data_IF_567222097543
#
_entry.id   IF_567222097543
#
_cell.length_a   1.000
_cell.length_b   1.000
_cell.length_c   1.000
_cell.angle_alpha   90.00
_cell.angle_beta   90.00
_cell.angle_gamma   90.00
#
_symmetry.space_group_name_H-M   'P 1'
#
loop_
_entity.id
_entity.type
_entity.pdbx_description
1 polymer ?
#
# COMPACT_ATOMS: atom_id res chain seq x y z
N UNK A 1 86.07 27.77 13.89
CA UNK A 1 86.28 25.99 13.65
C UNK A 1 85.09 25.45 14.63
N UNK A 2 84.74 24.51 14.38
CA UNK A 2 83.69 23.92 14.00
C UNK A 2 82.49 24.21 14.72
N UNK A 3 81.20 24.32 14.10
CA UNK A 3 80.44 24.03 13.07
C UNK A 3 79.46 22.56 12.86
N UNK A 4 78.57 22.11 13.92
CA UNK A 4 77.32 21.35 13.33
C UNK A 4 75.80 21.41 13.22
N UNK A 5 75.23 21.27 11.90
CA UNK A 5 74.27 21.79 11.87
C UNK A 5 72.93 20.90 12.60
N UNK A 6 71.83 21.60 12.92
CA UNK A 6 71.09 20.81 13.65
C UNK A 6 70.04 21.67 12.22
N UNK A 7 68.85 20.69 12.27
CA UNK A 7 67.63 20.79 11.04
C UNK A 7 66.51 19.79 11.50
N UNK A 8 65.85 21.20 12.36
CA UNK A 8 64.42 20.71 13.03
C UNK A 8 63.28 20.75 11.60
N UNK A 9 62.35 19.57 11.82
CA UNK A 9 61.50 18.98 11.19
C UNK A 9 60.25 19.93 11.97
N UNK A 10 59.95 20.60 11.16
CA UNK A 10 58.07 21.36 11.85
C UNK A 10 57.38 21.54 10.47
N UNK A 11 56.48 20.81 10.56
CA UNK A 11 55.02 20.58 10.14
C UNK A 11 54.28 21.54 9.69
N UNK A 12 53.93 21.02 8.19
CA UNK A 12 53.61 21.94 7.29
C UNK A 12 52.24 21.50 7.36
N UNK A 13 51.24 22.38 7.77
CA UNK A 13 49.83 23.06 7.43
C UNK A 13 48.98 22.74 6.25
N UNK A 14 48.10 21.80 5.82
CA UNK A 14 47.44 21.42 4.40
C UNK A 14 45.96 22.56 5.12
N UNK A 15 45.68 23.44 3.93
CA UNK A 15 44.58 24.31 3.99
C UNK A 15 43.64 23.29 2.96
N UNK A 16 42.19 23.38 3.95
CA UNK A 16 41.29 23.30 3.13
C UNK A 16 40.91 23.80 1.57
N UNK A 17 40.48 23.43 0.76
CA UNK A 17 39.72 23.82 -0.47
C UNK A 17 38.50 22.58 -1.02
N UNK A 18 37.58 23.46 -0.69
CA UNK A 18 36.39 22.94 -1.55
C UNK A 18 36.09 22.92 -2.85
N UNK A 19 35.87 21.57 -3.40
CA UNK A 19 35.50 21.42 -4.74
C UNK A 19 33.72 20.94 -4.88
N UNK A 20 33.82 22.13 -5.64
CA UNK A 20 32.26 22.30 -6.43
C UNK A 20 32.12 21.06 -7.35
N UNK A 21 30.97 20.13 -7.48
CA UNK A 21 30.56 19.28 -8.33
C UNK A 21 29.72 19.70 -9.28
N UNK A 22 30.04 20.28 -10.85
CA UNK A 22 29.16 20.36 -11.63
C UNK A 22 28.74 19.04 -12.37
N UNK A 23 27.27 18.96 -12.59
CA UNK A 23 26.84 18.19 -13.83
C UNK A 23 27.32 18.33 -14.91
N UNK A 24 27.91 17.24 -15.75
CA UNK A 24 28.19 16.82 -16.37
C UNK A 24 26.50 15.73 -17.74
N UNK A 25 25.69 16.25 -18.76
CA UNK A 25 24.62 15.82 -19.53
C UNK A 25 26.06 14.54 -20.08
N UNK A 26 25.11 13.76 -20.48
CA UNK A 26 25.83 13.00 -21.50
C UNK A 26 25.97 13.32 -22.90
N UNK A 27 26.87 13.56 -23.90
CA UNK A 27 26.83 13.54 -24.57
C UNK A 27 26.26 12.79 -25.49
N UNK A 28 25.33 12.78 -27.30
CA UNK A 28 25.38 11.96 -28.12
C UNK A 28 26.19 10.91 -28.77
N UNK A 29 25.76 9.95 -28.95
CA UNK A 29 26.63 8.74 -29.62
C UNK A 29 27.02 8.86 -31.29
N UNK A 30 27.92 9.02 -31.97
CA UNK A 30 28.16 8.98 -33.38
C UNK A 30 27.61 7.92 -34.25
N UNK A 31 27.26 8.72 -35.18
CA UNK A 31 26.60 7.71 -36.28
C UNK A 31 27.80 6.95 -36.93
N UNK A 32 27.43 5.29 -37.29
CA UNK A 32 28.39 4.96 -38.48
C UNK A 32 27.61 5.05 -39.68
N UNK A 33 29.09 5.03 -40.01
CA UNK A 33 28.12 5.49 -42.05
C UNK A 33 28.25 3.92 -42.82
N UNK A 34 27.52 4.31 -43.84
CA UNK A 34 27.33 3.33 -44.93
C UNK A 34 28.15 2.46 -45.50
N UNK A 35 27.97 1.29 -45.69
CA UNK A 35 28.66 0.41 -46.61
C UNK A 35 27.82 -0.31 -48.14
N UNK A 36 27.97 0.22 -48.72
CA UNK A 36 27.79 -0.25 -50.03
C UNK A 36 27.83 -1.31 -50.66
N UNK A 37 27.12 -1.95 -50.88
CA UNK A 37 26.86 -3.35 -51.69
C UNK A 37 25.37 -3.21 -52.52
N UNK A 38 25.85 -3.83 -53.47
CA UNK A 38 25.09 -3.83 -54.80
C UNK A 38 23.51 -4.32 -55.36
N UNK A 39 22.97 -3.42 -56.09
CA UNK A 39 21.80 -3.64 -56.78
C UNK A 39 21.36 -4.61 -57.69
N UNK A 40 20.20 -5.58 -57.75
CA UNK A 40 19.88 -6.32 -58.67
C UNK A 40 18.65 -6.57 -57.95
N UNK A 41 17.84 -4.96 -58.85
CA UNK A 41 16.40 -5.94 -59.35
C UNK A 41 15.39 -7.31 -58.88
N UNK A 42 14.31 -7.06 -57.97
CA UNK A 42 13.42 -7.66 -58.16
C UNK A 42 11.84 -6.75 -58.21
N UNK A 43 10.78 -7.18 -59.29
CA UNK A 43 10.15 -6.40 -59.16
C UNK A 43 8.64 -6.20 -58.45
N UNK A 44 8.11 -5.23 -57.88
CA UNK A 44 6.92 -5.32 -56.96
C UNK A 44 5.76 -5.66 -57.21
N UNK A 45 5.18 -7.02 -56.97
CA UNK A 45 3.92 -7.78 -56.65
C UNK A 45 3.21 -6.91 -55.72
N UNK A 46 1.96 -6.91 -56.38
CA UNK A 46 0.91 -5.98 -56.62
C UNK A 46 0.43 -6.33 -54.52
N UNK A 47 0.20 -5.53 -53.71
CA UNK A 47 -0.76 -5.85 -52.62
C UNK A 47 -2.28 -5.82 -52.75
N UNK A 48 -2.88 -6.93 -52.21
CA UNK A 48 -4.20 -7.73 -52.18
C UNK A 48 -4.83 -6.65 -51.69
N UNK A 49 -6.20 -6.52 -52.56
CA UNK A 49 -7.16 -5.20 -51.77
C UNK A 49 -7.90 -5.92 -50.70
N UNK A 50 -8.25 -5.34 -49.84
CA UNK A 50 -8.92 -5.98 -48.40
C UNK A 50 -10.44 -6.17 -48.93
N UNK A 51 -10.73 -7.30 -48.02
CA UNK A 51 -12.06 -8.37 -48.97
C UNK A 51 -13.55 -6.79 -48.07
N UNK A 52 -14.37 -7.08 -49.15
CA UNK A 52 -16.00 -6.02 -49.57
C UNK A 52 -16.12 -6.49 -47.45
N UNK A 53 -16.72 -5.42 -46.97
CA UNK A 53 -17.81 -5.90 -45.65
C UNK A 53 -19.04 -6.58 -46.30
N UNK A 54 -19.62 -7.87 -45.47
CA UNK A 54 -20.48 -8.06 -45.39
C UNK A 54 -22.10 -7.71 -44.93
N UNK A 55 -23.04 -7.75 -46.02
CA UNK A 55 -24.15 -7.08 -45.71
C UNK A 55 -24.61 -7.92 -44.63
N UNK A 56 -25.25 -6.82 -43.55
CA UNK A 56 -25.85 -6.31 -42.36
C UNK A 56 -27.08 -7.75 -42.31
N UNK A 57 -27.28 -8.91 -41.01
CA UNK A 57 -28.24 -9.40 -41.32
C UNK A 57 -29.77 -8.65 -40.78
N UNK A 58 -30.87 -8.72 -41.44
CA UNK A 58 -32.30 -7.99 -40.94
C UNK A 58 -32.57 -8.57 -39.69
N UNK A 59 -33.38 -7.83 -39.27
CA UNK A 59 -33.67 -8.34 -38.20
C UNK A 59 -35.41 -9.40 -37.77
N UNK A 60 -35.10 -10.75 -37.20
CA UNK A 60 -35.81 -11.92 -37.18
C UNK A 60 -37.04 -10.99 -36.04
N UNK A 61 -38.36 -11.53 -36.23
CA UNK A 61 -39.47 -11.06 -35.87
C UNK A 61 -39.55 -11.80 -34.04
N UNK A 62 -39.99 -11.11 -33.37
CA UNK A 62 -39.88 -11.49 -31.48
C UNK A 62 -41.12 -12.37 -31.74
N UNK A 63 -40.87 -13.14 -31.28
CA UNK A 63 -41.90 -14.75 -30.66
C UNK A 63 -42.17 -14.55 -29.18
N UNK A 64 -43.58 -13.67 -29.04
CA UNK A 64 -43.78 -13.30 -27.53
C UNK A 64 -43.94 -14.93 -26.98
N UNK A 65 -43.01 -15.19 -26.04
CA UNK A 65 -43.42 -16.50 -25.03
C UNK A 65 -44.28 -15.73 -24.03
N UNK A 66 -45.07 -16.42 -23.85
CA UNK A 66 -46.19 -15.99 -22.34
C UNK A 66 -46.02 -17.34 -21.75
N UNK A 67 -45.26 -16.52 -20.27
CA UNK A 67 -44.60 -17.65 -19.31
C UNK A 67 -46.51 -17.60 -18.41
N UNK A 68 -47.13 -18.85 -18.11
CA UNK A 68 -47.98 -18.45 -17.02
C UNK A 68 -46.99 -18.59 -15.52
N UNK A 69 -47.14 -17.70 -14.61
CA UNK A 69 -46.73 -17.73 -13.65
C UNK A 69 -47.29 -18.90 -12.78
N UNK A 70 -47.22 -19.78 -11.47
CA UNK A 70 -47.98 -20.12 -10.55
C UNK A 70 -48.24 -19.23 -9.30
N UNK A 71 -49.56 -19.49 -8.81
CA UNK A 71 -49.95 -18.55 -7.92
C UNK A 71 -49.29 -18.62 -6.61
N UNK A 72 -48.43 -17.36 -6.03
CA UNK A 72 -48.16 -17.91 -4.59
C UNK A 72 -49.84 -16.93 -3.90
N UNK A 73 -49.57 -17.75 -2.54
CA UNK A 73 -50.84 -16.98 -2.07
C UNK A 73 -50.18 -16.39 -0.64
N UNK A 74 -50.57 -14.93 -0.80
CA UNK A 74 -50.28 -13.74 0.24
C UNK A 74 -50.64 -14.74 1.57
N UNK A 75 -50.23 -14.04 2.83
CA UNK A 75 -50.17 -13.97 4.10
C UNK A 75 -51.40 -13.40 4.68
N UNK A 76 -52.62 -13.54 5.21
CA UNK A 76 -53.42 -12.58 5.46
C UNK A 76 -53.22 -12.10 7.39
N UNK A 77 -52.63 -10.73 6.87
CA UNK A 77 -53.02 -9.73 8.25
C UNK A 77 -53.96 -9.76 8.92
N UNK A 78 -54.36 -10.46 10.24
CA UNK A 78 -55.80 -10.45 10.83
C UNK A 78 -55.91 -9.07 11.68
N UNK A 79 -56.81 -8.10 12.15
CA UNK A 79 -56.89 -7.01 12.70
C UNK A 79 -56.81 -7.08 14.51
N UNK A 80 -56.61 -6.08 15.14
CA UNK A 80 -55.91 -6.01 16.19
C UNK A 80 -57.32 -6.42 17.56
N UNK A 81 -57.05 -6.76 18.69
CA UNK A 81 -58.29 -6.89 19.93
C UNK A 81 -58.37 -5.71 20.42
N UNK A 82 -59.57 -5.08 21.19
CA UNK A 82 -60.21 -4.00 21.34
C UNK A 82 -59.31 -3.80 22.98
N UNK A 83 -59.23 -2.50 23.25
CA UNK A 83 -58.82 -1.47 24.04
C UNK A 83 -59.87 -2.09 25.01
N UNK A 84 -59.41 -1.98 26.05
CA UNK A 84 -60.36 -2.03 27.56
C UNK A 84 -60.20 -1.55 28.86
N UNK A 85 -60.31 -0.06 28.76
CA UNK A 85 -60.15 0.57 29.94
C UNK A 85 -60.62 -0.03 31.79
N UNK A 86 -59.38 0.03 32.41
CA UNK A 86 -60.11 0.43 33.71
C UNK A 86 -59.09 1.02 34.32
N UNK A 87 -59.82 2.15 35.27
CA UNK A 87 -59.13 3.25 36.29
C UNK A 87 -58.82 2.66 37.61
N UNK A 88 -58.25 3.53 38.46
CA UNK A 88 -57.24 3.11 39.29
C UNK A 88 -57.26 2.68 40.75
N UNK A 89 -56.42 1.69 41.11
CA UNK A 89 -56.40 1.84 42.74
C UNK A 89 -55.55 2.54 43.52
N UNK A 90 -55.32 3.03 44.62
CA UNK A 90 -55.11 4.14 45.07
C UNK A 90 -54.06 3.61 46.64
N UNK A 91 -53.03 3.81 46.43
CA UNK A 91 -52.26 3.98 47.95
C UNK A 91 -51.35 2.53 48.54
N UNK A 92 -50.58 2.77 49.76
CA UNK A 92 -48.81 2.14 49.43
C UNK A 92 -48.90 1.42 50.46
N UNK A 93 -47.05 1.11 50.41
CA UNK A 93 -46.50 1.15 51.83
C UNK A 93 -45.11 0.22 51.68
N UNK A 94 -44.16 1.05 51.93
CA UNK A 94 -42.37 1.05 52.47
C UNK A 94 -41.93 -0.56 52.32
N UNK A 95 -40.94 -1.15 51.87
CA UNK A 95 -40.18 -1.51 52.46
C UNK A 95 -38.27 -0.61 52.05
N UNK A 96 -37.93 0.03 52.95
CA UNK A 96 -36.53 0.32 52.29
C UNK A 96 -36.01 -0.51 53.12
N UNK A 97 -34.96 -1.63 52.62
CA UNK A 97 -33.40 -2.36 52.86
C UNK A 97 -32.36 -1.53 52.25
N UNK A 98 -31.89 -0.65 53.23
CA UNK A 98 -30.92 -0.24 53.12
C UNK A 98 -29.92 -1.20 52.88
N UNK A 99 -29.38 -1.54 51.67
CA UNK A 99 -28.03 -2.30 51.51
C UNK A 99 -26.77 -1.02 51.92
N UNK A 100 -25.84 -1.21 52.49
CA UNK A 100 -24.85 -0.10 52.48
C UNK A 100 -23.73 -1.18 52.31
N UNK A 101 -24.03 -0.88 50.59
CA UNK A 101 -22.29 -1.29 49.63
C UNK A 101 -21.56 -0.15 49.78
N UNK A 102 -20.76 -0.72 50.44
CA UNK A 102 -19.29 0.03 50.66
C UNK A 102 -18.70 0.42 49.55
N UNK A 103 -19.14 1.39 48.58
CA UNK A 103 -18.96 1.79 47.03
C UNK A 103 -16.39 1.66 47.04
N UNK A 104 -15.71 1.04 47.11
CA UNK A 104 -14.53 1.60 46.96
C UNK A 104 -14.42 3.06 46.96
N UNK A 105 -13.59 4.53 47.51
CA UNK A 105 -13.15 5.18 46.68
C UNK A 105 -13.10 5.49 45.17
N UNK A 106 -13.74 6.64 44.57
CA UNK A 106 -13.20 6.32 43.01
C UNK A 106 -11.57 6.55 42.86
N UNK A 107 -10.95 5.42 42.36
CA UNK A 107 -9.48 5.53 42.08
C UNK A 107 -9.61 6.93 41.54
N UNK A 108 -8.80 7.62 41.63
CA UNK A 108 -8.12 8.55 40.90
C UNK A 108 -7.49 8.26 39.64
N UNK A 109 -8.78 8.17 38.72
CA UNK A 109 -8.04 7.71 36.91
C UNK A 109 -6.89 8.65 37.00
N UNK A 110 -5.66 8.36 36.81
CA UNK A 110 -4.53 8.69 36.42
C UNK A 110 -5.26 9.59 35.00
N UNK A 111 -4.43 11.04 35.14
CA UNK A 111 -4.59 11.60 33.95
C UNK A 111 -3.92 11.03 32.61
N UNK A 112 -5.13 11.00 31.67
CA UNK A 112 -4.29 9.94 30.26
C UNK A 112 -3.33 10.93 30.06
N UNK A 113 -2.05 10.26 30.04
CA UNK A 113 -0.82 10.80 29.50
C UNK A 113 -1.13 11.54 28.37
N UNK A 114 -1.25 12.43 28.22
CA UNK A 114 -0.92 13.62 26.45
C UNK A 114 0.28 12.56 25.58
N UNK A 115 -0.16 12.47 24.67
CA UNK A 115 0.60 11.67 23.72
C UNK A 115 1.60 12.69 23.99
N UNK A 116 3.01 11.91 24.03
CA UNK A 116 4.60 12.50 23.87
C UNK A 116 4.56 12.51 22.17
N UNK A 117 4.88 14.00 22.11
CA UNK A 117 5.03 14.31 21.02
C UNK A 117 6.01 14.22 20.16
N UNK A 118 6.31 12.47 19.69
CA UNK A 118 7.56 12.07 19.15
C UNK A 118 7.54 11.68 17.67
N UNK A 119 7.39 13.12 16.74
CA UNK A 119 7.56 13.05 15.45
C UNK A 119 9.13 12.80 15.32
N UNK A 120 9.63 11.54 15.09
CA UNK A 120 11.12 11.47 14.73
C UNK A 120 11.37 12.03 13.47
N UNK A 121 11.98 13.30 13.86
CA UNK A 121 13.13 13.46 12.65
C UNK A 121 14.15 12.95 12.06
N UNK A 122 14.70 11.86 12.32
CA UNK A 122 15.18 10.80 12.13
C UNK A 122 15.09 9.67 11.83
N UNK A 123 15.42 9.02 10.26
CA UNK A 123 14.70 7.88 10.56
C UNK A 123 14.87 7.07 11.28
N UNK A 124 13.49 6.03 10.92
CA UNK A 124 13.14 4.71 11.75
C UNK A 124 14.19 4.05 11.33
N UNK A 125 14.26 4.15 10.00
CA UNK A 125 15.09 2.64 9.03
C UNK A 125 15.83 3.87 8.05
N UNK A 126 17.53 4.17 8.47
CA UNK A 126 18.65 4.74 8.04
C UNK A 126 18.56 4.08 6.57
N UNK A 127 17.73 3.61 5.55
CA UNK A 127 18.56 2.66 4.37
C UNK A 127 17.05 3.12 3.73
N UNK A 128 17.57 2.73 1.84
CA UNK A 128 16.55 2.69 1.23
C UNK A 128 15.50 1.83 1.41
N UNK A 129 14.32 2.41 2.01
CA UNK A 129 13.00 1.57 2.07
C UNK A 129 11.78 2.22 1.77
N UNK A 130 11.19 2.32 0.34
CA UNK A 130 9.93 3.02 0.17
C UNK A 130 9.28 2.52 0.30
N UNK A 131 8.18 3.18 0.15
CA UNK A 131 6.77 2.89 0.44
C UNK A 131 6.50 1.84 0.93
N UNK A 132 6.29 2.18 2.99
CA UNK A 132 6.44 1.08 3.71
C UNK A 132 4.96 0.43 3.64
N UNK A 133 5.09 -0.60 4.22
CA UNK A 133 3.28 -0.91 4.48
C UNK A 133 3.95 -1.57 6.02
N UNK A 134 3.14 -1.59 6.91
CA UNK A 134 2.76 -2.17 8.19
C UNK A 134 1.95 -3.11 8.90
N UNK A 135 2.33 -4.34 9.49
CA UNK A 135 1.61 -4.38 10.02
C UNK A 135 1.79 -5.29 11.64
N UNK A 136 0.84 -5.68 12.54
CA UNK A 136 1.19 -6.63 13.99
C UNK A 136 1.12 -8.30 13.77
N UNK A 137 1.97 -8.79 14.17
CA UNK A 137 2.09 -10.30 14.13
C UNK A 137 1.32 -10.61 15.50
N UNK A 138 0.13 -10.79 15.55
CA UNK A 138 -0.79 -11.12 16.80
C UNK A 138 -0.31 -12.88 17.21
N UNK A 139 0.34 -13.55 16.72
CA UNK A 139 1.19 -14.57 17.75
C UNK A 139 2.18 -13.92 18.32
N UNK A 140 3.32 -13.15 17.65
CA UNK A 140 4.51 -12.70 18.15
C UNK A 140 4.63 -11.84 18.82
N UNK A 141 3.59 -10.82 19.16
CA UNK A 141 3.34 -9.87 19.25
C UNK A 141 4.51 -8.93 18.68
N UNK A 142 5.20 -9.08 17.56
CA UNK A 142 5.85 -8.19 16.84
C UNK A 142 5.15 -7.56 15.32
N UNK A 143 5.92 -5.81 15.07
CA UNK A 143 5.72 -5.30 14.35
C UNK A 143 6.75 -5.31 13.23
N UNK A 144 5.69 -5.89 12.08
CA UNK A 144 6.72 -5.74 10.89
C UNK A 144 6.25 -4.59 9.93
N UNK A 145 7.51 -4.18 8.83
CA UNK A 145 7.21 -3.41 7.47
C UNK A 145 7.72 -3.73 6.70
N UNK A 146 7.04 -3.87 5.71
CA UNK A 146 7.95 -4.47 4.42
C UNK A 146 7.89 -3.28 3.33
N UNK A 147 8.55 -3.10 2.34
CA UNK A 147 8.94 -1.93 1.39
C UNK A 147 9.16 -2.41 0.19
N UNK A 148 8.98 -1.61 -1.16
CA UNK A 148 9.59 -1.72 -2.01
C UNK A 148 10.81 -2.62 -2.46
N UNK A 149 11.42 -3.35 -3.62
CA UNK A 149 12.34 -4.15 -3.46
C UNK A 149 13.43 -3.38 -3.57
N UNK A 150 14.83 -3.65 -3.38
CA UNK A 150 15.85 -2.67 -3.45
C UNK A 150 17.26 -3.83 -3.11
N UNK A 151 18.53 -3.22 -3.63
CA UNK A 151 19.49 -4.24 -2.96
C UNK A 151 19.10 -3.98 -1.49
N UNK A 152 20.20 -4.72 -0.73
CA UNK A 152 20.14 -4.46 0.80
C UNK A 152 21.27 -3.81 1.47
N UNK A 153 21.20 -2.60 2.20
CA UNK A 153 22.09 -1.71 2.31
C UNK A 153 23.83 -2.30 2.43
N UNK A 154 24.58 -1.71 2.01
CA UNK A 154 25.79 -2.46 1.89
C UNK A 154 26.43 -2.32 3.64
N UNK A 155 25.97 -1.65 4.38
CA UNK A 155 26.71 -1.67 5.91
C UNK A 155 26.08 -3.01 6.74
N UNK A 156 25.41 -3.81 6.33
CA UNK A 156 24.53 -5.01 6.79
C UNK A 156 24.66 -5.79 6.51
N UNK A 157 26.39 -6.30 6.62
CA UNK A 157 26.91 -7.49 5.54
C UNK A 157 26.41 -8.30 6.83
N UNK A 158 26.22 -9.83 6.58
CA UNK A 158 25.18 -11.05 6.44
C UNK A 158 25.66 -11.92 7.95
N UNK A 159 26.92 -10.90 8.72
CA UNK A 159 27.07 -11.63 9.86
C UNK A 159 26.15 -11.73 11.37
N UNK A 160 25.39 -10.96 10.95
CA UNK A 160 24.22 -10.47 12.12
C UNK A 160 23.19 -11.93 11.77
N UNK A 161 23.17 -12.54 11.58
CA UNK A 161 21.96 -13.85 11.55
C UNK A 161 21.88 -14.38 12.73
N UNK A 162 21.82 -14.07 14.36
CA UNK A 162 21.63 -14.50 14.90
C UNK A 162 20.20 -14.85 14.88
N UNK A 163 19.36 -15.55 14.32
CA UNK A 163 18.17 -15.79 14.84
C UNK A 163 18.21 -17.65 14.83
N UNK A 164 17.61 -17.48 16.06
CA UNK A 164 17.83 -18.93 16.00
C UNK A 164 17.71 -20.22 15.37
N UNK A 165 18.72 -21.08 14.83
CA UNK A 165 18.33 -22.12 13.71
C UNK A 165 17.97 -23.78 14.42
N UNK A 166 16.71 -23.63 14.76
CA UNK A 166 16.10 -24.48 14.64
C UNK A 166 14.60 -25.14 14.09
N UNK A 167 15.26 -25.15 12.87
CA UNK A 167 14.56 -25.89 11.90
C UNK A 167 15.18 -26.35 10.81
N UNK A 168 15.87 -27.18 10.16
CA UNK A 168 16.41 -28.08 9.29
C UNK A 168 15.18 -28.21 8.53
N UNK A 169 14.94 -28.05 7.51
CA UNK A 169 14.37 -28.78 5.88
C UNK A 169 14.97 -28.15 4.88
N UNK A 170 15.72 -28.82 3.86
CA UNK A 170 16.49 -29.31 3.22
C UNK A 170 15.49 -28.90 1.93
N UNK A 171 15.46 -27.69 1.23
CA UNK A 171 14.83 -27.86 -0.06
C UNK A 171 15.82 -26.48 -0.80
N UNK A 172 16.34 -27.45 -1.68
CA UNK A 172 17.37 -26.80 -2.50
C UNK A 172 16.95 -25.65 -3.54
N UNK A 173 15.80 -24.47 -3.56
CA UNK A 173 16.07 -23.24 -4.10
C UNK A 173 16.68 -22.25 -4.05
N UNK A 174 17.97 -21.86 -4.85
CA UNK A 174 19.05 -21.19 -4.53
C UNK A 174 19.17 -20.02 -3.62
N UNK A 175 20.08 -20.47 -2.94
CA UNK A 175 20.97 -19.96 -2.23
C UNK A 175 21.05 -18.55 -1.88
N UNK A 176 20.09 -17.90 -0.72
CA UNK A 176 19.97 -16.89 -0.38
C UNK A 176 21.23 -16.70 0.89
N UNK A 177 22.30 -16.63 0.08
CA UNK A 177 23.27 -16.16 0.34
C UNK A 177 23.78 -14.50 -0.01
N UNK A 178 24.45 -13.85 1.65
CA UNK A 178 25.12 -12.31 0.75
C UNK A 178 24.59 -11.70 -0.64
N UNK A 179 23.90 -10.58 -0.37
CA UNK A 179 23.85 -9.31 -0.85
C UNK A 179 23.02 -9.55 -2.37
N UNK A 180 21.95 -10.65 -2.55
CA UNK A 180 21.49 -10.01 -3.69
C UNK A 180 20.30 -9.35 -3.61
N UNK A 181 19.53 -8.91 -4.58
CA UNK A 181 18.36 -8.02 -4.74
C UNK A 181 17.20 -8.69 -4.22
N UNK A 182 16.49 -7.67 -3.31
CA UNK A 182 15.57 -8.16 -2.56
C UNK A 182 13.76 -7.80 -3.36
N UNK A 183 13.05 -8.62 -3.79
CA UNK A 183 11.77 -8.65 -4.70
C UNK A 183 11.16 -7.81 -3.26
N UNK A 184 11.13 -7.98 -2.33
CA UNK A 184 10.35 -7.24 -0.94
C UNK A 184 11.50 -7.06 0.13
N UNK A 185 11.06 -6.15 0.68
CA UNK A 185 12.13 -5.91 1.63
C UNK A 185 11.52 -5.91 3.15
N UNK A 186 12.44 -6.57 4.15
CA UNK A 186 11.47 -6.49 5.11
C UNK A 186 12.58 -5.78 6.50
N UNK A 187 11.23 -5.27 7.69
CA UNK A 187 11.87 -4.40 8.94
C UNK A 187 10.86 -5.10 9.96
N UNK A 188 11.67 -5.08 11.19
CA UNK A 188 10.76 -5.73 12.59
C UNK A 188 11.01 -4.58 13.66
N UNK A 189 9.99 -4.65 14.28
CA UNK A 189 10.05 -3.85 15.74
C UNK A 189 9.01 -4.56 16.98
N UNK A 190 9.57 -4.01 18.13
CA UNK A 190 8.80 -4.81 19.40
C UNK A 190 7.31 -3.26 19.56
N UNK A 191 7.46 -2.86 19.01
CA UNK A 191 6.36 -1.41 18.86
C UNK A 191 6.41 -0.70 17.57
N UNK A 192 5.27 -0.48 17.34
CA UNK A 192 5.37 0.77 15.02
C UNK A 192 6.06 2.19 15.56
N UNK A 193 6.55 2.21 16.64
CA UNK A 193 7.50 3.68 16.92
C UNK A 193 8.74 3.10 17.48
N UNK A 194 9.19 1.89 16.91
CA UNK A 194 10.63 1.06 17.16
C UNK A 194 11.30 0.59 18.38
N UNK A 195 12.42 0.09 18.63
CA UNK A 195 13.31 0.21 17.42
C UNK A 195 12.80 -0.67 16.30
N UNK A 196 13.27 0.36 15.20
CA UNK A 196 13.26 -0.92 14.03
C UNK A 196 14.44 -1.72 13.42
N UNK A 197 14.24 -2.33 13.24
CA UNK A 197 15.74 -3.37 12.86
C UNK A 197 15.54 -4.35 11.15
N UNK A 198 16.19 -3.67 10.07
CA UNK A 198 16.38 -3.99 9.20
C UNK A 198 16.43 -5.47 9.07
N UNK A 199 15.99 -6.28 7.92
CA UNK A 199 16.22 -7.68 8.09
C UNK A 199 16.69 -8.16 7.09
N UNK A 200 17.86 -8.11 7.14
CA UNK A 200 19.29 -8.53 5.90
C UNK A 200 18.94 -9.80 5.17
N UNK A 201 18.29 -11.13 5.99
CA UNK A 201 18.03 -12.11 5.50
C UNK A 201 16.57 -12.38 4.58
N UNK A 202 15.74 -11.29 4.78
CA UNK A 202 14.31 -11.31 4.23
C UNK A 202 14.56 -11.26 3.09
N UNK A 203 13.79 -11.83 2.15
CA UNK A 203 13.23 -11.45 0.95
C UNK A 203 12.09 -12.43 0.81
N UNK A 204 10.59 -11.67 1.38
CA UNK A 204 9.46 -12.42 1.60
C UNK A 204 9.10 -12.74 0.08
N UNK A 205 9.16 -12.45 -0.78
CA UNK A 205 8.46 -12.81 -2.19
C UNK A 205 9.78 -13.15 -2.80
N UNK A 206 10.28 -13.99 -2.58
CA UNK A 206 12.12 -14.27 -3.94
C UNK A 206 10.87 -14.93 -5.48
N UNK A 207 10.39 -15.06 -5.60
CA UNK A 207 9.65 -15.48 -6.40
C UNK A 207 8.49 -14.53 -7.00
N UNK A 208 8.31 -13.47 -7.76
CA UNK A 208 7.31 -12.45 -7.77
C UNK A 208 6.07 -13.01 -8.36
N UNK A 209 6.42 -14.20 -9.25
CA UNK A 209 5.77 -14.76 -10.20
C UNK A 209 5.87 -14.75 -11.66
N UNK A 210 6.10 -16.01 -12.38
CA UNK A 210 6.27 -16.30 -13.82
C UNK A 210 5.41 -14.91 -14.62
N UNK A 211 4.45 -14.61 -14.16
CA UNK A 211 3.62 -13.41 -15.27
C UNK A 211 4.41 -12.26 -15.38
N UNK A 212 5.74 -11.84 -14.12
CA UNK A 212 6.52 -10.82 -14.01
C UNK A 212 7.94 -11.45 -15.02
N UNK A 213 8.64 -9.67 -15.57
CA UNK A 213 9.93 -9.78 -16.06
C UNK A 213 11.06 -10.60 -15.37
N UNK A 214 10.52 -10.77 -13.89
CA UNK A 214 11.75 -12.11 -13.30
C UNK A 214 13.12 -11.36 -13.42
N UNK A 215 13.77 -11.63 -11.97
CA UNK A 215 15.28 -11.34 -11.99
C UNK A 215 16.13 -10.26 -11.13
N UNK A 216 16.91 -10.93 -10.77
CA UNK A 216 17.63 -9.23 -9.55
C UNK A 216 16.84 -8.01 -10.45
N UNK A 217 16.76 -6.94 -9.99
CA UNK A 217 16.29 -5.52 -10.10
C UNK A 217 14.40 -5.93 -11.09
N UNK A 218 13.87 -7.57 -10.51
CA UNK A 218 12.27 -6.89 -10.63
C UNK A 218 11.73 -5.72 -10.08
N UNK A 219 11.36 -5.46 -10.79
CA UNK A 219 10.91 -4.01 -10.48
C UNK A 219 9.55 -4.52 -9.67
N UNK A 220 9.54 -5.04 -8.22
CA UNK A 220 8.44 -5.06 -7.44
C UNK A 220 8.47 -4.33 -6.59
N UNK A 221 7.11 -3.63 -6.24
CA UNK A 221 6.79 -2.17 -5.49
C UNK A 221 5.71 -1.97 -4.66
N UNK A 222 5.90 -1.67 -3.41
CA UNK A 222 4.60 -0.31 -2.58
C UNK A 222 3.78 -2.09 -2.18
N UNK A 223 4.35 -3.29 -1.30
CA UNK A 223 4.13 -4.19 -1.03
C UNK A 223 2.65 -3.69 -0.09
N UNK A 224 1.63 -4.48 0.27
CA UNK A 224 0.37 -4.72 1.29
C UNK A 224 0.33 -5.81 1.87
N UNK A 225 0.34 -6.05 3.14
CA UNK A 225 0.30 -7.49 4.13
C UNK A 225 -0.99 -7.30 4.85
N UNK A 226 -1.92 -8.24 4.42
CA UNK A 226 -3.04 -8.43 5.42
C UNK A 226 -3.03 -9.73 5.81
N UNK A 227 -3.40 -9.83 7.32
CA UNK A 227 -3.98 -11.60 8.20
C UNK A 227 -5.21 -11.95 7.89
N UNK A 228 -5.22 -12.69 6.93
CA UNK A 228 -6.38 -13.77 6.70
C UNK A 228 -7.06 -14.14 8.08
N UNK A 229 -8.48 -14.12 8.28
CA UNK A 229 -8.91 -14.85 9.30
C UNK A 229 -9.20 -16.80 8.61
N UNK A 230 -8.61 -17.24 9.66
CA UNK A 230 -8.39 -18.50 9.31
C UNK A 230 -9.69 -19.27 9.54
N UNK A 231 -10.59 -19.97 8.71
CA UNK A 231 -11.67 -21.10 9.17
C UNK A 231 -11.09 -22.20 10.58
N UNK A 232 -10.78 -21.15 11.73
CA UNK A 232 -10.25 -21.54 12.82
C UNK A 232 -10.03 -21.32 13.95
N UNK A 233 -10.70 -20.14 14.26
CA UNK A 233 -10.64 -19.74 15.42
C UNK A 233 -11.99 -20.71 16.55
N UNK A 234 -12.33 -21.51 15.82
CA UNK A 234 -13.49 -22.39 16.24
C UNK A 234 -13.13 -23.72 15.80
N UNK A 235 -12.58 -24.44 15.26
CA UNK A 235 -12.78 -25.74 14.61
C UNK A 235 -11.61 -26.78 15.09
N UNK A 236 -10.71 -26.28 15.70
CA UNK A 236 -8.68 -26.95 15.79
C UNK A 236 -8.37 -27.32 15.31
N UNK A 237 -8.37 -27.24 13.46
CA UNK A 237 -7.92 -28.18 12.69
C UNK A 237 -6.19 -27.38 13.12
N UNK A 238 -5.68 -26.58 13.24
CA UNK A 238 -4.07 -26.04 13.71
C UNK A 238 -3.22 -25.04 12.69
N UNK A 239 -4.24 -25.40 11.52
CA UNK A 239 -3.34 -24.39 10.27
C UNK A 239 -3.82 -22.94 10.77
N UNK A 240 -2.29 -23.20 11.15
CA UNK A 240 -1.86 -21.56 11.82
C UNK A 240 -2.09 -20.15 10.86
N UNK A 241 -2.15 -18.92 10.91
CA UNK A 241 -2.19 -17.82 10.07
C UNK A 241 -1.83 -17.61 9.28
N UNK A 242 -2.85 -16.97 8.31
CA UNK A 242 -2.61 -16.74 6.88
C UNK A 242 -2.26 -15.45 6.47
N UNK A 243 -1.56 -15.20 5.39
CA UNK A 243 -1.30 -13.78 4.51
C UNK A 243 -1.26 -13.97 3.15
N UNK A 244 -2.00 -12.72 2.77
CA UNK A 244 -1.92 -11.81 1.53
C UNK A 244 -1.09 -11.04 1.55
N UNK A 245 -0.03 -11.11 0.37
CA UNK A 245 0.76 -10.21 -0.03
C UNK A 245 0.00 -9.24 -1.33
N UNK A 246 -0.63 -8.01 -1.22
CA UNK A 246 -0.60 -7.91 -2.72
C UNK A 246 0.86 -6.63 -3.01
N UNK A 247 1.23 -6.40 -4.21
CA UNK A 247 2.44 -6.18 -4.79
C UNK A 247 2.13 -5.57 -6.04
N UNK A 248 3.12 -4.59 -6.94
CA UNK A 248 3.34 -4.28 -7.79
C UNK A 248 4.44 -4.78 -8.44
N UNK A 249 3.98 -5.62 -9.95
CA UNK A 249 5.42 -5.97 -10.66
C UNK A 249 5.29 -5.79 -11.87
N UNK A 250 6.56 -5.49 -12.33
CA UNK A 250 6.27 -5.11 -14.23
C UNK A 250 6.29 -6.22 -14.60
N UNK A 251 5.53 -5.86 -15.88
CA UNK A 251 4.94 -7.65 -16.53
C UNK A 251 5.69 -8.10 -17.15
N UNK A 252 5.65 -8.85 -17.92
CA UNK A 252 6.81 -9.77 -18.42
C UNK A 252 6.81 -9.85 -20.18
N UNK A 253 7.20 -9.90 -21.10
CA UNK A 253 6.61 -9.53 -22.44
C UNK A 253 6.57 -8.45 -23.06
N UNK A 254 5.88 -8.49 -24.18
CA UNK A 254 5.85 -7.23 -25.28
C UNK A 254 5.34 -6.33 -24.53
N UNK A 255 4.55 -6.34 -23.20
CA UNK A 255 4.07 -4.91 -22.31
C UNK A 255 4.74 -4.83 -20.74
N UNK A 256 6.25 -5.32 -21.07
CA UNK A 256 6.88 -5.15 -19.92
C UNK A 256 7.16 -3.03 -20.06
N UNK A 257 6.68 -2.58 -20.07
CA UNK A 257 6.65 -0.99 -19.42
C UNK A 257 5.63 -0.96 -18.66
N UNK A 258 4.55 -1.85 -18.57
CA UNK A 258 3.79 -1.74 -17.37
C UNK A 258 3.54 -2.55 -16.24
N UNK A 259 3.30 -1.98 -15.21
CA UNK A 259 3.66 -2.64 -14.00
C UNK A 259 2.00 -3.19 -13.38
N UNK A 260 1.62 -4.01 -12.99
CA UNK A 260 0.12 -4.37 -12.49
C UNK A 260 0.03 -4.90 -11.12
N UNK A 261 -1.20 -5.17 -10.74
CA UNK A 261 -1.14 -5.68 -9.16
C UNK A 261 -1.13 -7.03 -8.70
N UNK A 262 -0.25 -7.74 -8.37
CA UNK A 262 -0.33 -8.91 -7.94
C UNK A 262 -1.10 -9.68 -6.27
N UNK A 263 -1.16 -10.99 -5.92
CA UNK A 263 -1.30 -11.05 -4.83
C UNK A 263 -0.74 -12.49 -4.90
N UNK A 264 0.66 -12.90 -3.46
CA UNK A 264 0.97 -13.44 -3.00
C UNK A 264 0.58 -14.47 -1.68
N UNK A 265 0.80 -15.63 -1.05
CA UNK A 265 -0.01 -16.14 -0.21
C UNK A 265 1.00 -16.64 0.66
N UNK A 266 0.86 -16.63 1.87
CA UNK A 266 2.26 -17.56 2.85
C UNK A 266 1.65 -17.76 4.00
N UNK A 267 1.51 -19.02 4.59
CA UNK A 267 1.59 -19.48 6.61
C UNK A 267 2.16 -18.07 7.21
N UNK A 268 3.71 -17.71 7.12
CA UNK A 268 4.25 -17.12 7.73
C UNK A 268 4.28 -15.87 7.41
N UNK A 269 3.77 -14.67 8.25
CA UNK A 269 4.24 -12.99 7.96
C UNK A 269 5.36 -12.69 6.74
N UNK A 270 6.58 -13.15 7.28
CA UNK A 270 7.66 -12.98 6.21
C UNK A 270 8.04 -14.17 4.80
N UNK A 271 7.02 -14.57 5.11
CA UNK A 271 6.60 -15.58 4.18
C UNK A 271 7.69 -17.15 4.17
N UNK A 272 8.03 -17.24 2.58
CA UNK A 272 7.91 -17.16 1.33
C UNK A 272 6.98 -17.46 1.17
N UNK A 273 5.95 -16.18 0.10
CA UNK A 273 4.99 -15.94 -0.53
C UNK A 273 4.88 -16.43 -1.55
N UNK A 274 4.13 -17.34 -2.13
CA UNK A 274 3.57 -18.07 -3.23
C UNK A 274 2.32 -17.00 -3.97
N UNK A 275 3.50 -16.90 -5.12
CA UNK A 275 2.30 -15.77 -6.14
C UNK A 275 1.42 -16.06 -7.15
N UNK A 276 0.04 -15.54 -7.55
CA UNK A 276 -1.04 -16.09 -7.78
C UNK A 276 0.08 -16.00 -9.13
N UNK A 277 -0.74 -17.32 -10.39
CA UNK A 277 -0.62 -17.09 -11.54
C UNK A 277 -0.65 -16.14 -12.37
N UNK A 278 -0.94 -15.21 -12.30
CA UNK A 278 -0.96 -13.81 -13.18
C UNK A 278 -1.60 -12.87 -11.80
N UNK A 279 -1.14 -11.60 -12.56
CA UNK A 279 -1.45 -10.74 -12.03
C UNK A 279 -3.24 -10.51 -11.40
N UNK A 280 -3.83 -9.72 -10.52
CA UNK A 280 -4.85 -9.55 -10.19
C UNK A 280 -5.92 -8.75 -10.92
N UNK A 281 -5.33 -7.55 -11.09
CA UNK A 281 -5.67 -5.79 -11.11
C UNK A 281 -4.97 -5.59 -12.59
N UNK A 282 -4.62 -5.44 -14.03
CA UNK A 282 -3.93 -4.93 -14.84
C UNK A 282 -4.74 -4.44 -16.31
N UNK A 283 -4.83 -3.11 -15.99
CA UNK A 283 -5.66 -2.06 -16.91
C UNK A 283 -4.62 -1.76 -17.65
N UNK A 284 -4.01 -2.21 -18.71
CA UNK A 284 -2.89 -2.02 -19.54
C UNK A 284 -3.31 -1.28 -20.56
N UNK A 285 -4.57 -0.81 -21.20
CA UNK A 285 -5.52 0.23 -21.64
C UNK A 285 -4.87 1.67 -21.22
N UNK A 286 -4.81 1.72 -19.84
CA UNK A 286 -4.53 2.32 -19.15
C UNK A 286 -3.32 3.01 -18.53
N UNK A 287 -2.29 1.72 -18.77
CA UNK A 287 -0.63 2.33 -18.27
C UNK A 287 -0.79 0.89 -17.17
N UNK A 288 -1.20 0.02 -16.88
CA UNK A 288 -1.34 -0.36 -15.78
C UNK A 288 -1.96 0.04 -14.43
N UNK A 289 -1.17 -0.81 -13.43
CA UNK A 289 -1.52 -0.61 -12.06
C UNK A 289 -0.58 -1.03 -11.09
N UNK A 290 -0.65 0.25 -9.86
CA UNK A 290 -0.07 0.06 -8.98
C UNK A 290 -0.04 0.40 -7.59
N UNK A 291 0.74 0.31 -6.38
CA UNK A 291 0.72 0.62 -4.94
C UNK A 291 -1.17 0.11 -4.61
N UNK A 292 -1.17 -1.32 -4.22
CA UNK A 292 -2.09 -1.70 -3.83
C UNK A 292 -2.22 -1.26 -2.39
N UNK A 293 -3.25 -1.47 -1.63
CA UNK A 293 -3.14 -1.57 -0.18
C UNK A 293 -4.47 -2.18 0.43
N UNK A 294 -4.23 -3.38 1.01
CA UNK A 294 -4.96 -4.36 1.80
C UNK A 294 -5.93 -3.33 2.70
N UNK A 295 -7.39 -3.64 2.56
CA UNK A 295 -8.22 -3.00 3.90
C UNK A 295 -8.79 -4.18 4.00
N UNK A 296 -9.36 -4.71 5.63
CA UNK A 296 -10.41 -4.92 6.30
C UNK A 296 -11.44 -3.94 6.68
N UNK A 297 -12.62 -4.09 6.50
CA UNK A 297 -13.75 -3.19 6.76
C UNK A 297 -14.62 -3.75 8.00
N UNK A 298 -14.87 -3.15 9.14
CA UNK A 298 -15.11 -4.12 10.72
C UNK A 298 -17.03 -4.36 10.14
N UNK A 299 -17.09 -5.16 10.95
CA UNK A 299 -17.71 -5.98 10.70
C UNK A 299 -19.20 -5.17 10.93
N UNK A 300 -20.18 -4.36 10.23
CA UNK A 300 -21.94 -3.43 10.23
C UNK A 300 -22.63 -4.80 10.30
N UNK A 301 -23.23 -4.19 11.67
CA UNK A 301 -24.55 -5.15 11.85
C UNK A 301 -25.73 -5.03 10.26
N UNK A 302 -25.79 -6.11 9.62
CA UNK A 302 -27.24 -6.11 8.79
C UNK A 302 -26.19 -6.15 7.33
N UNK A 303 -24.69 -5.93 7.22
CA UNK A 303 -24.27 -6.15 5.77
C UNK A 303 -24.57 -7.60 4.98
N UNK A 304 -24.90 -8.72 6.22
CA UNK A 304 -25.20 -9.97 5.50
C UNK A 304 -23.76 -10.53 5.47
N UNK A 305 -22.97 -9.55 5.91
CA UNK A 305 -21.16 -10.24 5.71
C UNK A 305 -20.50 -10.89 7.14
N UNK A 306 -21.26 -12.48 7.51
CA UNK A 306 -20.88 -12.76 8.28
C UNK A 306 -20.74 -12.16 10.11
N UNK A 307 -19.05 -12.83 10.63
CA UNK A 307 -18.83 -12.25 11.66
C UNK A 307 -17.76 -12.11 10.83
N UNK A 308 -17.07 -11.56 9.91
CA UNK A 308 -15.97 -11.35 9.55
C UNK A 308 -16.33 -10.12 8.75
N UNK A 309 -15.92 -9.00 8.81
CA UNK A 309 -16.00 -7.59 7.75
C UNK A 309 -15.33 -7.89 6.48
N UNK A 310 -16.35 -7.20 5.37
CA UNK A 310 -15.77 -6.81 4.12
C UNK A 310 -14.49 -6.64 3.86
N UNK A 311 -13.48 -7.63 2.73
CA UNK A 311 -12.21 -7.12 2.27
C UNK A 311 -12.20 -6.35 1.05
N UNK A 312 -10.98 -5.86 0.88
CA UNK A 312 -11.15 -4.64 -0.26
C UNK A 312 -9.65 -4.61 -0.36
N UNK A 313 -9.37 -4.29 -1.49
CA UNK A 313 -7.88 -4.07 -1.98
C UNK A 313 -8.20 -2.26 -3.02
N UNK A 314 -7.58 -1.34 -2.26
CA UNK A 314 -7.08 -0.43 -3.35
C UNK A 314 -6.02 -0.45 -3.64
N UNK A 315 -6.08 0.09 -5.08
CA UNK A 315 -4.50 0.77 -6.01
C UNK A 315 -4.83 1.77 -6.66
N UNK A 316 -3.77 1.91 -7.51
CA UNK A 316 -3.86 3.52 -8.58
C UNK A 316 -3.82 2.59 -9.51
N UNK A 317 -4.63 3.12 -11.17
CA UNK A 317 -4.52 2.69 -12.15
C UNK A 317 -3.29 3.87 -12.55
N UNK A 318 -2.46 3.34 -13.46
CA UNK A 318 -0.89 4.03 -13.58
C UNK A 318 -1.22 4.95 -14.70
N UNK A 319 -1.47 5.61 -14.64
CA UNK A 319 -2.26 6.68 -15.88
C UNK A 319 -0.72 7.44 -16.45
N UNK A 320 -0.16 7.76 -15.47
CA UNK A 320 1.15 8.53 -15.88
C UNK A 320 2.38 7.55 -16.74
N UNK A 321 1.76 6.30 -16.70
CA UNK A 321 2.99 5.73 -17.79
C UNK A 321 2.18 5.94 -18.82
N UNK A 322 1.15 6.84 -19.08
CA UNK A 322 0.76 6.75 -20.92
C UNK A 322 0.77 8.30 -20.66
N UNK A 323 1.39 8.81 -20.05
CA UNK A 323 1.28 10.72 -19.76
C UNK A 323 2.11 11.44 -21.05
N UNK A 324 2.11 12.42 -21.18
CA UNK A 324 2.59 13.47 -22.40
C UNK A 324 4.11 13.57 -21.88
N UNK A 325 5.06 12.90 -20.71
CA UNK A 325 6.02 13.11 -20.23
C UNK A 325 6.08 14.11 -19.13
N UNK A 326 7.02 14.54 -18.53
CA UNK A 326 7.62 15.78 -17.48
C UNK A 326 7.81 15.01 -16.28
N UNK A 327 7.59 15.76 -15.15
CA UNK A 327 7.25 15.06 -13.75
C UNK A 327 6.50 13.81 -13.82
N UNK A 328 6.95 12.70 -13.52
CA UNK A 328 6.28 10.86 -13.36
C UNK A 328 5.68 10.95 -14.79
N UNK A 329 6.41 11.25 -15.63
CA UNK A 329 5.47 10.86 -16.86
C UNK A 329 4.39 11.66 -17.43
N UNK A 330 3.77 12.39 -16.49
CA UNK A 330 2.04 13.22 -16.43
C UNK A 330 2.03 14.67 -16.23
N UNK A 331 3.67 15.21 -16.15
CA UNK A 331 3.60 16.60 -16.05
C UNK A 331 3.27 17.87 -17.56
N UNK A 332 3.33 16.95 -18.66
CA UNK A 332 3.21 17.47 -19.69
C UNK A 332 1.72 17.31 -20.78
N UNK A 333 1.22 17.78 -21.21
CA UNK A 333 -0.13 17.41 -22.29
C UNK A 333 0.11 16.20 -23.27
N UNK A 334 -0.89 15.04 -23.28
CA UNK A 334 -1.92 15.10 -22.98
C UNK A 334 -1.51 14.36 -21.06
N UNK A 335 -2.07 15.00 -20.23
CA UNK A 335 -2.21 14.76 -18.94
C UNK A 335 -3.29 13.27 -18.58
N UNK A 336 -3.33 12.10 -18.34
CA UNK A 336 -3.72 11.36 -18.16
C UNK A 336 -4.11 11.52 -16.42
N UNK A 337 -4.77 10.74 -16.42
CA UNK A 337 -6.11 10.25 -14.82
C UNK A 337 -4.90 9.50 -14.06
N UNK A 338 -5.06 9.42 -13.02
CA UNK A 338 -4.22 8.40 -12.04
C UNK A 338 -5.36 8.15 -10.88
N UNK A 339 -6.46 7.45 -11.37
CA UNK A 339 -7.77 7.08 -9.65
C UNK A 339 -6.96 6.56 -9.47
N UNK A 340 -7.12 6.50 -7.33
CA UNK A 340 -7.48 5.31 -6.78
C UNK A 340 -8.35 4.89 -6.76
N UNK A 341 -8.69 3.52 -6.94
CA UNK A 341 -9.68 2.44 -6.71
C UNK A 341 -9.83 1.35 -5.72
N UNK A 342 -11.12 1.28 -5.35
CA UNK A 342 -11.40 0.47 -4.55
C UNK A 342 -12.37 -1.48 -5.35
N UNK A 343 -11.28 -2.44 -4.87
CA UNK A 343 -11.95 -3.41 -4.99
C UNK A 343 -12.03 -4.44 -4.44
N UNK A 344 -13.64 -4.95 -4.12
CA UNK A 344 -14.06 -5.94 -2.99
C UNK A 344 -13.38 -7.33 -3.20
N UNK A 345 -12.54 -7.77 -2.87
CA UNK A 345 -12.07 -9.66 -2.57
C UNK A 345 -12.93 -9.99 -1.84
N UNK A 346 -12.97 -11.82 -2.42
CA UNK A 346 -13.26 -12.47 -1.52
C UNK A 346 -12.72 -12.94 0.36
N UNK A 347 -13.99 -12.65 1.17
CA UNK A 347 -13.53 -12.47 2.48
C UNK A 347 -12.40 -13.93 3.01
N UNK A 348 -12.54 -14.74 2.34
CA UNK A 348 -12.14 -15.83 3.10
C UNK A 348 -10.99 -16.23 2.94
N UNK A 349 -10.64 -15.95 0.98
CA UNK A 349 -9.02 -15.92 0.26
C UNK A 349 -8.64 -14.49 0.24
N UNK A 350 -9.01 -13.10 0.15
CA UNK A 350 -8.64 -12.18 0.21
C UNK A 350 -8.53 -11.58 -1.20
N UNK A 351 -8.40 -12.66 -2.37
CA UNK A 351 -7.57 -12.11 -3.42
C UNK A 351 -9.06 -12.31 -4.58
N UNK A 352 -10.14 -13.09 -4.91
CA UNK A 352 -10.73 -13.24 -5.79
C UNK A 352 -11.90 -12.19 -5.63
N UNK A 353 -11.57 -11.07 -6.57
CA UNK A 353 -11.94 -10.08 -6.63
C UNK A 353 -13.86 -10.30 -6.55
N UNK A 354 -14.81 -9.33 -6.13
CA UNK A 354 -16.17 -9.60 -5.88
C UNK A 354 -16.58 -8.15 -6.56
N UNK A 355 -17.70 -8.36 -7.68
CA UNK A 355 -18.24 -7.50 -8.11
C UNK A 355 -17.12 -5.88 -8.94
N UNK A 356 -17.73 -5.11 -9.73
CA UNK A 356 -16.61 -3.97 -10.30
C UNK A 356 -16.13 -3.55 -9.07
N UNK A 357 -14.56 -2.56 -9.62
CA UNK A 357 -13.78 -1.88 -8.55
C UNK A 357 -14.95 -0.58 -8.94
N UNK A 358 -14.43 0.38 -7.86
CA UNK A 358 -15.00 1.68 -7.61
C UNK A 358 -14.03 2.74 -7.48
N UNK A 359 -14.06 3.41 -8.77
CA UNK A 359 -13.19 4.73 -8.32
C UNK A 359 -13.33 5.60 -7.11
N UNK A 360 -12.31 6.30 -6.40
CA UNK A 360 -13.03 6.69 -4.99
C UNK A 360 -12.27 7.79 -5.15
N UNK A 361 -10.88 8.06 -5.54
CA UNK A 361 -10.24 9.34 -5.57
C UNK A 361 -9.47 9.34 -7.21
N UNK A 362 -9.62 10.51 -8.21
CA UNK A 362 -8.11 10.91 -9.03
C UNK A 362 -7.91 12.11 -8.76
N UNK A 363 -6.55 12.13 -9.34
CA UNK A 363 -5.88 13.38 -9.25
C UNK A 363 -6.72 15.00 -10.02
N UNK A 364 -6.47 15.91 -9.51
CA UNK A 364 -6.76 17.22 -9.49
C UNK A 364 -5.60 17.92 -9.98
N UNK A 365 -5.90 18.51 -11.05
CA UNK A 365 -4.74 19.28 -11.84
C UNK A 365 -4.70 20.56 -11.02
N UNK A 366 -5.37 20.93 -10.45
CA UNK A 366 -5.12 22.52 -9.70
C UNK A 366 -4.43 22.04 -8.03
N UNK A 367 -4.14 21.30 -7.55
CA UNK A 367 -3.69 20.50 -6.39
C UNK A 367 -2.59 19.53 -6.15
N UNK A 368 -2.83 18.12 -7.56
CA UNK A 368 -2.16 17.09 -7.04
C UNK A 368 -1.41 17.00 -8.27
N UNK A 369 -0.88 18.24 -9.42
CA UNK A 369 0.09 18.31 -10.22
C UNK A 369 0.16 16.63 -11.22
N UNK A 370 1.28 15.89 -11.11
CA UNK A 370 1.16 14.61 -12.47
C UNK A 370 0.20 13.75 -12.05
N UNK A 371 -0.10 13.30 -10.37
CA UNK A 371 -0.58 12.13 -10.46
C UNK A 371 -1.00 12.42 -8.26
N UNK A 372 -2.02 11.47 -8.35
CA UNK A 372 -2.27 11.12 -6.78
C UNK A 372 -1.84 9.26 -7.01
N UNK A 373 -1.56 9.02 -5.62
CA UNK A 373 -1.13 7.36 -5.57
C UNK A 373 -0.41 6.96 -3.46
N UNK A 374 -0.44 5.60 -4.05
CA UNK A 374 0.03 5.32 -2.43
C UNK A 374 -0.93 5.75 -1.41
N UNK A 375 -2.68 4.84 -2.26
CA UNK A 375 -3.28 4.71 -1.12
C UNK A 375 -3.55 4.15 -0.06
N UNK A 376 -3.65 4.46 1.45
CA UNK A 376 -3.90 3.49 2.66
C UNK A 376 -5.23 4.20 3.10
N UNK A 377 -5.96 2.88 3.68
CA UNK A 377 -7.38 3.02 4.14
C UNK A 377 -7.38 3.14 5.70
N UNK A 378 -8.13 3.76 5.97
CA UNK A 378 -8.42 3.31 7.83
C UNK A 378 -9.62 3.70 7.75
N UNK A 379 -10.45 2.87 9.08
CA UNK A 379 -11.88 3.44 9.62
C UNK A 379 -11.46 3.55 11.30
N UNK A 380 -12.18 4.71 11.59
CA UNK A 380 -11.97 5.61 12.73
C UNK A 380 -12.98 4.87 13.53
N UNK A 381 -12.74 5.30 14.69
CA UNK A 381 -13.54 4.21 15.60
C UNK A 381 -15.29 4.48 15.63
N UNK A 382 -15.95 6.13 14.91
CA UNK A 382 -17.05 6.32 15.18
C UNK A 382 -17.78 6.16 13.61
N UNK A 383 -16.33 5.63 12.77
CA UNK A 383 -17.47 5.15 11.33
C UNK A 383 -16.85 5.65 10.22
N UNK A 384 -15.62 6.98 10.29
CA UNK A 384 -15.59 7.74 9.15
C UNK A 384 -14.44 6.79 8.17
N UNK A 385 -13.99 6.65 7.18
CA UNK A 385 -13.57 6.26 5.89
C UNK A 385 -12.17 7.32 5.94
N UNK A 386 -11.11 6.93 6.34
CA UNK A 386 -9.95 7.88 6.01
C UNK A 386 -8.98 7.55 4.82
N UNK A 387 -8.95 7.70 3.91
CA UNK A 387 -7.94 7.60 2.78
C UNK A 387 -6.61 8.23 2.94
N UNK A 388 -5.78 8.25 2.86
CA UNK A 388 -4.58 8.84 3.29
C UNK A 388 -3.75 8.46 1.41
N UNK A 389 -3.22 9.51 0.89
CA UNK A 389 -3.20 9.50 -0.50
C UNK A 389 -1.80 9.96 -0.89
N UNK A 390 -0.81 10.04 -1.68
CA UNK A 390 0.54 11.31 -1.85
C UNK A 390 0.22 11.18 -3.32
N UNK A 391 0.91 12.47 -3.81
CA UNK A 391 0.43 13.41 -4.55
C UNK A 391 1.67 13.93 -5.22
N UNK A 392 1.70 14.15 -6.40
CA UNK A 392 2.99 15.18 -6.94
C UNK A 392 4.35 13.61 -7.37
N UNK A 393 5.02 13.98 -8.13
CA UNK A 393 6.33 13.07 -8.28
C UNK A 393 6.82 12.91 -7.00
N UNK A 394 7.28 11.31 -6.26
CA UNK A 394 7.85 10.98 -5.59
C UNK A 394 9.03 11.38 -5.31
N UNK A 395 9.81 11.58 -6.45
CA UNK A 395 11.72 12.17 -6.61
C UNK A 395 11.65 13.71 -6.41
N UNK A 396 10.44 14.36 -6.14
CA UNK A 396 10.44 16.05 -5.89
C UNK A 396 10.09 16.14 -4.62
N UNK A 397 10.32 18.14 -3.93
CA UNK A 397 9.85 18.69 -2.84
C UNK A 397 8.47 18.70 -2.65
N UNK A 398 7.80 18.55 -3.75
CA UNK A 398 6.14 18.58 -4.41
C UNK A 398 5.39 17.30 -3.45
N UNK A 399 6.25 16.16 -3.48
CA UNK A 399 5.23 14.84 -2.94
C UNK A 399 5.53 15.26 -1.66
N UNK A 400 3.97 14.38 -1.18
CA UNK A 400 3.67 14.94 0.37
C UNK A 400 2.49 13.85 0.29
N UNK A 401 1.90 13.65 1.76
CA UNK A 401 0.88 12.77 2.40
C UNK A 401 -0.27 13.65 2.65
N UNK A 402 -1.39 13.55 2.07
CA UNK A 402 -2.41 13.87 1.77
C UNK A 402 -4.01 12.79 2.57
N UNK A 403 -5.03 13.59 2.43
CA UNK A 403 -5.56 12.71 3.30
C UNK A 403 -7.01 13.37 2.59
N UNK A 404 -8.16 12.50 2.58
CA UNK A 404 -9.75 12.66 2.15
C UNK A 404 -10.37 11.90 3.17
N UNK A 405 -11.87 12.02 3.76
CA UNK A 405 -12.55 11.77 4.37
C UNK A 405 -13.77 11.06 3.49
N UNK A 406 -14.55 10.14 4.24
CA UNK A 406 -15.46 9.75 3.33
C UNK A 406 -16.70 8.53 4.74
N UNK A 407 -18.00 9.06 4.65
CA UNK A 407 -18.88 8.08 5.26
C UNK A 407 -19.24 6.78 4.29
N UNK A 408 -19.14 6.50 3.41
CA UNK A 408 -19.39 5.24 2.80
C UNK A 408 -18.00 5.05 2.54
N UNK A 409 -17.66 3.62 2.33
CA UNK A 409 -16.31 3.09 1.54
C UNK A 409 -16.39 3.66 0.46
N UNK A 410 -17.21 3.31 -0.49
CA UNK A 410 -17.10 3.75 -2.04
C UNK A 410 -17.21 5.29 -2.00
N UNK A 411 -16.92 6.25 -0.97
CA UNK A 411 -17.17 7.23 -1.35
C UNK A 411 -18.67 8.92 -1.60
N UNK A 412 -18.54 9.56 -1.65
CA UNK A 412 -17.82 10.33 -2.34
C UNK A 412 -16.51 10.64 -0.92
N UNK A 413 -14.95 11.08 -1.38
CA UNK A 413 -14.03 11.49 -0.48
C UNK A 413 -13.78 12.83 -0.98
N UNK A 414 -13.97 13.20 0.61
CA UNK A 414 -14.08 14.92 0.67
C UNK A 414 -12.70 15.40 1.28
N UNK A 415 -11.85 16.14 0.43
CA UNK A 415 -9.98 15.96 0.62
C UNK A 415 -10.02 16.82 1.74
N UNK A 416 -9.08 16.96 2.58
CA UNK A 416 -8.55 17.96 3.71
C UNK A 416 -8.71 19.65 3.11
N UNK A 417 -9.26 20.61 3.58
CA UNK A 417 -9.47 22.07 3.27
C UNK A 417 -8.04 22.64 3.76
N UNK A 418 -7.05 22.21 4.89
CA UNK A 418 -5.86 22.62 5.33
C UNK A 418 -4.54 22.48 4.42
N UNK A 419 -4.93 21.68 3.42
CA UNK A 419 -3.44 21.13 2.38
C UNK A 419 -2.95 19.98 3.32
N UNK A 420 -1.44 19.49 2.37
CA UNK A 420 -1.12 18.19 2.89
C UNK A 420 -0.77 18.05 4.72
N UNK A 421 -1.08 16.66 4.66
CA UNK A 421 -0.96 16.19 6.41
C UNK A 421 0.77 16.38 6.42
N UNK A 422 1.48 15.64 5.72
CA UNK A 422 2.87 15.77 5.69
C UNK A 422 3.51 16.01 3.95
N UNK A 423 4.66 17.41 4.60
CA UNK A 423 5.30 17.86 3.53
C UNK A 423 6.60 18.43 3.50
N UNK A 424 7.22 18.44 2.74
CA UNK A 424 8.20 19.68 2.85
C UNK A 424 8.60 20.89 3.38
N UNK A 425 9.38 20.64 4.00
CA UNK A 425 9.23 22.32 4.72
C UNK A 425 8.73 22.73 6.13
N UNK A 426 7.70 21.71 6.40
CA UNK A 426 7.22 21.45 7.41
C UNK A 426 7.95 21.54 8.97
N UNK A 427 7.49 20.59 10.11
CA UNK A 427 7.86 20.84 11.03
C UNK A 427 9.17 19.70 11.40
N UNK A 428 8.78 18.42 10.47
CA UNK A 428 9.41 18.04 10.75
C UNK A 428 10.16 17.64 10.13
N UNK A 429 10.14 18.29 9.06
CA UNK A 429 11.69 19.34 7.99
C UNK A 429 12.62 17.80 7.14
N UNK A 430 11.02 16.69 6.55
CA UNK A 430 11.62 15.80 6.08
C UNK A 430 11.14 16.19 4.46
N UNK A 431 12.30 15.55 3.24
CA UNK A 431 11.91 16.03 2.09
C UNK A 431 11.08 14.98 1.37
N UNK A 432 9.89 15.53 0.76
CA UNK A 432 9.51 14.67 -0.19
C UNK A 432 8.77 13.48 0.65
N UNK A 433 7.94 13.81 1.77
CA UNK A 433 7.52 12.78 2.67
C UNK A 433 6.35 12.10 1.72
N UNK A 434 6.03 10.48 1.60
CA UNK A 434 4.91 10.10 0.96
C UNK A 434 4.76 8.75 1.21
N UNK A 435 3.86 7.99 0.66
CA UNK A 435 3.47 6.42 0.90
C UNK A 435 3.50 5.95 2.16
N UNK A 436 2.25 7.10 2.92
CA UNK A 436 1.94 6.33 4.17
C UNK A 436 1.16 4.91 4.60
N UNK A 437 1.19 4.24 5.45
CA UNK A 437 0.86 3.26 5.91
C UNK A 437 0.30 3.60 7.66
N UNK A 438 -0.74 2.60 7.78
CA UNK A 438 -1.14 2.84 9.38
C UNK A 438 -2.12 1.51 9.87
N UNK A 439 -2.09 0.87 10.70
CA UNK A 439 -3.12 0.27 11.00
C UNK A 439 -3.91 0.82 12.10
N UNK A 440 -5.37 0.19 12.08
CA UNK A 440 -6.41 1.13 12.80
C UNK A 440 -5.86 0.76 14.42
N UNK A 441 -6.08 2.00 14.54
CA UNK A 441 -6.53 1.91 16.40
C UNK A 441 -5.24 1.94 17.06
N UNK A 442 -3.94 2.42 16.63
CA UNK A 442 -2.54 2.42 16.80
C UNK A 442 -2.57 4.07 16.82
N UNK A 443 -2.35 4.46 16.27
CA UNK A 443 -2.38 5.80 16.38
C UNK A 443 -0.98 6.44 15.76
N UNK A 444 -0.45 5.45 14.95
CA UNK A 444 1.05 5.59 14.36
C UNK A 444 0.77 5.00 12.75
N UNK A 445 1.67 6.35 12.17
CA UNK A 445 1.57 6.19 10.24
C UNK A 445 3.31 5.98 10.08
N UNK A 446 3.42 4.90 9.78
CA UNK A 446 4.43 4.84 9.00
C UNK A 446 4.77 5.64 7.39
N UNK A 447 5.70 5.98 7.13
CA UNK A 447 6.14 7.18 5.65
C UNK A 447 7.66 6.80 5.11
N UNK A 448 7.90 7.01 3.88
CA UNK A 448 8.96 7.22 3.29
C UNK A 448 9.41 8.58 3.41
N UNK A 449 11.07 9.23 3.07
CA UNK A 449 11.07 10.51 2.65
C UNK A 449 12.24 10.60 2.23
N UNK A 450 12.81 11.62 1.45
CA UNK A 450 14.73 11.64 0.92
C UNK A 450 15.84 11.73 2.25
N UNK A 451 17.15 10.89 1.97
CA UNK A 451 17.73 10.42 3.02
C UNK A 451 19.13 10.66 2.28
N UNK A 452 20.09 10.59 2.85
CA UNK A 452 21.55 10.49 1.86
C UNK A 452 21.55 9.00 0.99
N UNK A 453 21.28 7.75 1.92
CA UNK A 453 20.62 6.13 1.06
C UNK A 453 19.40 6.25 0.19
N UNK A 454 18.88 6.83 -0.31
CA UNK A 454 17.25 6.72 -0.73
C UNK A 454 16.48 7.55 -0.16
N UNK A 455 15.23 6.56 -0.39
CA UNK A 455 14.37 7.14 0.63
C UNK A 455 14.00 6.02 1.92
N UNK A 456 14.34 6.72 2.83
CA UNK A 456 14.34 6.19 3.68
C UNK A 456 12.93 6.39 4.67
N UNK A 457 13.06 5.14 5.79
CA UNK A 457 11.39 5.03 6.59
C UNK A 457 11.68 6.28 7.98
N UNK A 458 10.39 6.69 7.90
CA UNK A 458 9.88 7.90 8.96
C UNK A 458 8.74 7.49 9.83
N UNK A 459 8.52 8.21 10.80
CA UNK A 459 7.00 7.95 11.56
C UNK A 459 6.82 9.09 12.19
N UNK A 460 5.07 8.98 12.25
CA UNK A 460 4.39 10.08 13.19
C UNK A 460 3.43 9.78 13.90
N UNK A 461 3.11 10.25 15.01
CA UNK A 461 2.14 9.96 15.44
C UNK A 461 0.64 10.66 15.05
N UNK A 462 -0.27 10.14 14.80
CA UNK A 462 -1.51 10.46 13.93
C UNK A 462 -2.89 10.18 15.10
N UNK A 463 -3.80 11.02 14.90
CA UNK A 463 -5.05 11.42 15.12
C UNK A 463 -6.00 11.48 14.69
N UNK A 464 -7.25 11.07 14.52
CA UNK A 464 -8.63 11.35 13.81
C UNK A 464 -9.46 12.09 14.65
N UNK A 465 -9.63 13.59 14.77
CA UNK A 465 -10.84 14.15 15.56
C UNK A 465 -11.85 14.57 14.57
N UNK A 466 -13.30 14.41 14.54
CA UNK A 466 -13.84 14.14 14.07
C UNK A 466 -13.70 14.36 12.12
N UNK A 467 -13.55 15.00 11.41
CA UNK A 467 -12.91 15.12 9.80
C UNK A 467 -11.93 15.54 9.88
N UNK A 468 -11.24 15.67 10.95
CA UNK A 468 -9.70 16.00 10.84
C UNK A 468 -8.44 15.29 10.93
N UNK A 469 -8.02 14.52 10.45
CA UNK A 469 -6.52 14.06 10.18
C UNK A 469 -5.69 15.48 11.12
N UNK A 470 -4.63 14.69 12.39
CA UNK A 470 -3.46 15.55 12.93
C UNK A 470 -2.60 14.87 13.00
N UNK A 471 -1.05 15.21 12.57
CA UNK A 471 0.50 14.59 13.16
C UNK A 471 1.31 15.34 14.20
N UNK A 472 1.77 14.34 14.58
CA UNK A 472 2.64 15.16 15.57
C UNK A 472 3.83 14.51 15.84
#
# INVERSE_FOLDING_TARGET
MPNVRRHGRQSRQTRMAARTYASQAPKPTPAMSSSTSNNTSKTPSALPLPPRPRPRPRPRPRLRLRLRLPHFRRPHCGPPPPITAMLPFLIPTYLLLALTLTLPPPTTTAPLSSPTTTTTTTPLIPYNFPDPCIIRDAASDTWYAFATGSWPPAAINATDTDTDSSSSSSSSNSDATDGGWRNIQAASAPSPQGPWTYLAGADPLPDPGAWTLGGGGSQTWAPSVVRLAGPGDGDGDGDGDAYVMYYAAQLAGDESAYHCVGAATARGILGPYAPMAGPIVCPLEQGGAIDPSGFQDRVLPGDGGGEAGRRYVLYKVDGNAKGGGGDCGNGVDPIRRTPIMLQEVDRDDGVTAVGEAVEVLDRRGDMDGPLVEAPDLVVTEDGRYVLLYSNHCWNGPGYSVNYAVARDIRGPYERAADGPLIRTGDAMNITAPGGAATVPGVGWLLFHGDCPEGRCMFGAGMGVEESRVTVW
#
